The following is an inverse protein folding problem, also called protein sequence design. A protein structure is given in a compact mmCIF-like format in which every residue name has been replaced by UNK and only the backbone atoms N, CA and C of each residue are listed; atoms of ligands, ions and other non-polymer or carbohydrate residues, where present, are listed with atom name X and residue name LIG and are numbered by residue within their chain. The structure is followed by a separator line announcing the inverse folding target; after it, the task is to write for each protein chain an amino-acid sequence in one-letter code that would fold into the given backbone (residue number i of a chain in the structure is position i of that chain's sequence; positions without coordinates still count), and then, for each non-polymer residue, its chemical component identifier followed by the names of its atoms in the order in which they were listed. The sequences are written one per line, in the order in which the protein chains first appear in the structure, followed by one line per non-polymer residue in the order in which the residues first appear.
data_IF_459604519237
#
_entry.id   IF_459604519237
#
_cell.length_a   1.000
_cell.length_b   1.000
_cell.length_c   1.000
_cell.angle_alpha   90.00
_cell.angle_beta   90.00
_cell.angle_gamma   90.00
#
_symmetry.space_group_name_H-M   'P 1'
#
loop_
_entity.id
_entity.type
_entity.pdbx_description
1 polymer ?
#
# COMPACT_ATOMS: atom_id res chain seq x y z
N UNK A 1 11.51 40.46 -23.99
CA UNK A 1 10.07 40.89 -23.70
C UNK A 1 9.66 39.70 -24.45
N UNK A 2 9.36 38.95 -25.35
CA UNK A 2 8.04 37.92 -25.58
C UNK A 2 9.00 36.92 -25.08
N UNK A 3 9.59 36.45 -24.53
CA UNK A 3 10.89 35.24 -24.56
C UNK A 3 10.36 35.23 -23.01
N UNK A 4 10.61 36.56 -22.09
CA UNK A 4 10.48 36.56 -20.53
C UNK A 4 8.87 36.40 -20.55
N UNK A 5 7.86 36.92 -21.03
CA UNK A 5 6.32 36.28 -21.61
C UNK A 5 6.16 34.80 -21.74
N UNK A 6 7.09 34.23 -21.92
CA UNK A 6 6.53 32.66 -22.07
C UNK A 6 7.18 31.90 -21.24
N UNK A 7 8.36 32.25 -20.33
CA UNK A 7 9.37 31.65 -19.47
C UNK A 7 8.04 31.69 -17.89
N UNK A 8 7.81 33.44 -17.57
CA UNK A 8 7.17 33.73 -16.45
C UNK A 8 5.40 32.49 -17.13
N UNK A 9 4.71 32.85 -18.05
CA UNK A 9 3.58 31.36 -18.05
C UNK A 9 4.14 29.90 -17.80
N UNK A 10 4.92 29.51 -18.57
CA UNK A 10 5.50 28.41 -18.11
C UNK A 10 6.00 27.70 -16.99
N UNK A 11 6.88 28.81 -16.51
CA UNK A 11 7.03 28.64 -15.09
C UNK A 11 6.05 28.76 -14.08
N UNK A 12 4.75 29.52 -14.12
CA UNK A 12 3.72 29.24 -13.63
C UNK A 12 2.73 28.52 -13.92
N UNK A 13 2.72 28.09 -15.05
CA UNK A 13 2.06 26.92 -15.59
C UNK A 13 3.17 25.29 -14.38
N UNK A 14 4.27 25.10 -14.77
CA UNK A 14 4.51 24.36 -14.02
C UNK A 14 4.63 24.05 -12.72
N UNK A 15 4.84 25.53 -11.78
CA UNK A 15 4.40 25.23 -10.27
C UNK A 15 2.97 24.88 -10.25
N UNK A 16 2.16 25.57 -10.63
CA UNK A 16 0.58 24.81 -10.68
C UNK A 16 0.13 23.67 -10.91
N UNK A 17 0.66 23.04 -12.44
CA UNK A 17 0.61 21.57 -12.29
C UNK A 17 1.72 20.87 -10.77
N UNK A 18 2.37 21.03 -10.60
CA UNK A 18 3.16 20.48 -9.51
C UNK A 18 2.60 20.44 -8.44
N UNK A 19 2.17 21.71 -7.84
CA UNK A 19 0.88 21.44 -6.64
C UNK A 19 -0.51 20.83 -6.57
N UNK A 20 -0.43 20.84 -7.93
CA UNK A 20 -2.47 20.04 -7.88
C UNK A 20 -1.70 18.44 -7.80
N UNK A 21 -0.20 18.42 -8.30
CA UNK A 21 0.04 16.88 -8.11
C UNK A 21 0.33 16.39 -7.02
N UNK A 22 0.82 17.21 -6.40
CA UNK A 22 1.39 17.15 -4.73
C UNK A 22 -0.21 17.36 -3.85
N UNK A 23 -1.19 18.14 -3.98
CA UNK A 23 -2.72 18.03 -3.84
C UNK A 23 -3.45 17.03 -4.01
N UNK A 24 -3.54 16.38 -4.96
CA UNK A 24 -4.20 15.23 -5.44
C UNK A 24 -3.68 13.83 -4.80
N UNK A 25 -2.24 14.04 -4.62
CA UNK A 25 -1.53 12.62 -4.00
C UNK A 25 -1.56 13.12 -2.78
N UNK A 26 -1.56 13.44 -2.21
CA UNK A 26 -1.68 13.79 -0.78
C UNK A 26 -2.88 13.42 0.26
N UNK A 27 -3.49 14.92 -0.26
CA UNK A 27 -4.46 14.81 0.43
C UNK A 27 -6.17 14.60 -0.42
N UNK A 28 -6.00 14.13 -2.00
CA UNK A 28 -7.10 13.49 -2.12
C UNK A 28 -7.08 12.07 -2.23
N UNK A 29 -7.89 11.23 -1.36
CA UNK A 29 -8.35 9.84 -1.13
C UNK A 29 -8.55 9.15 -2.43
N UNK A 30 -7.53 7.91 -2.98
CA UNK A 30 -8.13 7.23 -3.98
C UNK A 30 -7.25 7.74 -5.30
N UNK A 31 -7.94 7.57 -6.44
CA UNK A 31 -8.18 7.28 -7.85
C UNK A 31 -7.50 8.54 -8.56
N UNK A 32 -6.04 9.31 -7.91
CA UNK A 32 -5.40 10.70 -8.69
C UNK A 32 -5.91 11.02 -10.11
N UNK A 33 -6.57 12.03 -10.66
CA UNK A 33 -6.75 12.29 -11.80
C UNK A 33 -5.59 12.99 -12.55
N UNK A 34 -4.45 13.88 -11.91
CA UNK A 34 -3.84 15.03 -11.66
C UNK A 34 -2.85 14.40 -12.98
N UNK A 35 -2.42 15.35 -13.90
CA UNK A 35 -1.63 15.58 -14.98
C UNK A 35 -0.48 15.19 -14.92
N UNK A 36 0.26 15.12 -13.46
CA UNK A 36 1.88 14.48 -14.04
C UNK A 36 1.77 13.13 -13.72
N UNK A 37 0.76 12.70 -12.65
CA UNK A 37 0.87 11.22 -11.71
C UNK A 37 2.40 10.73 -11.33
N UNK A 38 2.85 11.42 -10.37
CA UNK A 38 4.61 11.55 -10.85
C UNK A 38 5.04 10.38 -9.97
N UNK A 39 4.01 9.87 -8.92
CA UNK A 39 4.15 8.90 -8.02
C UNK A 39 3.88 7.60 -8.55
N UNK A 40 2.95 7.22 -9.71
CA UNK A 40 2.52 6.65 -10.15
C UNK A 40 3.76 6.04 -11.40
N UNK A 41 4.19 7.01 -12.53
CA UNK A 41 5.34 6.78 -13.53
C UNK A 41 6.36 6.34 -12.70
N UNK A 42 6.78 7.12 -11.62
CA UNK A 42 7.70 6.52 -10.99
C UNK A 42 7.67 4.82 -10.31
N UNK A 43 6.81 4.64 -9.69
CA UNK A 43 6.16 3.05 -9.90
C UNK A 43 6.53 2.30 -11.12
N UNK A 44 6.05 2.64 -12.27
CA UNK A 44 5.94 2.07 -13.36
C UNK A 44 7.31 1.70 -14.18
N UNK A 45 8.00 2.98 -14.02
CA UNK A 45 9.70 3.12 -14.48
C UNK A 45 10.88 1.83 -13.73
N UNK A 46 10.42 2.40 -12.13
CA UNK A 46 11.55 1.88 -11.48
C UNK A 46 11.42 0.08 -11.04
N UNK A 47 9.60 -0.26 -10.99
CA UNK A 47 9.45 -1.56 -11.33
C UNK A 47 10.26 -2.69 -12.03
N UNK A 48 9.79 -2.79 -13.01
CA UNK A 48 10.86 -3.02 -13.97
C UNK A 48 12.07 -3.65 -13.99
N UNK A 49 13.24 -1.85 -13.22
CA UNK A 49 14.30 -2.41 -13.16
C UNK A 49 14.58 -2.97 -11.86
N UNK A 50 13.63 -2.68 -11.03
CA UNK A 50 13.76 -3.05 -9.83
C UNK A 50 14.06 -4.33 -9.94
N UNK A 51 12.85 -5.07 -10.76
CA UNK A 51 13.03 -6.54 -10.63
C UNK A 51 13.98 -7.04 -11.36
N UNK A 52 14.49 -6.79 -12.72
CA UNK A 52 15.65 -6.82 -12.97
C UNK A 52 17.00 -6.91 -12.71
N UNK A 53 17.17 -6.08 -11.15
CA UNK A 53 18.61 -6.02 -10.20
C UNK A 53 18.25 -7.18 -9.63
N UNK A 54 17.33 -7.59 -8.86
CA UNK A 54 17.22 -8.59 -8.07
C UNK A 54 16.09 -9.44 -8.72
N UNK A 55 16.31 -10.08 -9.48
CA UNK A 55 15.44 -11.42 -9.94
C UNK A 55 15.44 -12.35 -8.47
N UNK A 56 14.32 -12.86 -8.68
CA UNK A 56 13.35 -14.20 -7.41
C UNK A 56 13.51 -13.62 -6.32
N UNK A 57 13.90 -12.42 -5.84
CA UNK A 57 13.86 -11.44 -4.61
C UNK A 57 12.46 -10.47 -4.96
N UNK A 58 11.21 -10.79 -4.09
CA UNK A 58 9.89 -9.98 -4.92
C UNK A 58 10.46 -8.54 -4.04
N UNK A 59 9.46 -7.71 -4.41
CA UNK A 59 9.44 -5.95 -4.17
C UNK A 59 9.91 -5.77 -3.24
N UNK A 60 11.29 -5.60 -2.64
CA UNK A 60 11.92 -5.29 -1.59
C UNK A 60 11.61 -4.40 -0.71
N UNK A 61 11.66 -4.10 0.89
CA UNK A 61 11.65 -3.28 1.91
C UNK A 61 11.65 -2.02 1.53
N UNK A 62 12.87 -1.82 0.62
CA UNK A 62 13.30 -0.13 0.31
C UNK A 62 12.48 0.02 -1.09
N UNK A 63 11.80 -0.61 -2.03
CA UNK A 63 11.41 0.15 -3.33
C UNK A 63 10.29 1.35 -2.96
N UNK A 64 9.04 0.49 -1.75
CA UNK A 64 7.85 1.81 -1.33
C UNK A 64 8.74 2.93 -0.71
N UNK A 65 9.38 3.03 0.05
CA UNK A 65 10.24 4.41 0.55
C UNK A 65 11.02 4.99 -0.77
N UNK A 66 11.96 4.36 -1.75
CA UNK A 66 12.30 5.05 -2.73
C UNK A 66 11.43 5.32 -3.58
N UNK A 67 10.29 4.65 -3.92
CA UNK A 67 9.49 5.66 -4.66
C UNK A 67 8.68 7.23 -4.40
N UNK A 68 8.37 6.82 -2.79
CA UNK A 68 8.07 7.93 -1.74
C UNK A 68 9.28 9.18 -1.82
N UNK A 69 10.29 8.53 -1.64
CA UNK A 69 11.29 9.99 -1.26
C UNK A 69 11.26 10.40 -2.62
N UNK A 70 11.27 9.62 -3.61
CA UNK A 70 11.91 10.05 -5.48
C UNK A 70 10.80 10.91 -5.70
N UNK A 71 9.28 10.62 -5.20
CA UNK A 71 8.31 11.80 -5.65
C UNK A 71 8.69 13.07 -5.14
N UNK A 72 8.77 12.79 -3.78
CA UNK A 72 9.05 14.46 -3.02
C UNK A 72 10.02 15.02 -3.77
N UNK A 73 11.19 14.03 -3.96
CA UNK A 73 12.48 15.25 -4.70
C UNK A 73 11.79 15.46 -5.90
N UNK A 74 11.47 15.25 -6.91
CA UNK A 74 10.96 15.34 -8.02
C UNK A 74 9.89 16.71 -7.82
N UNK A 75 9.00 16.48 -7.13
CA UNK A 75 8.21 18.08 -6.88
C UNK A 75 9.05 18.93 -6.41
N UNK A 76 10.00 19.13 -5.43
CA UNK A 76 10.56 19.98 -5.62
C UNK A 76 11.39 20.22 -6.44
N UNK A 77 12.08 19.50 -7.19
CA UNK A 77 12.88 19.97 -8.49
C UNK A 77 12.02 20.79 -9.54
N UNK A 78 10.65 20.15 -9.37
CA UNK A 78 10.09 20.79 -10.48
C UNK A 78 9.20 22.38 -10.02
N UNK A 79 9.16 22.47 -8.97
CA UNK A 79 8.79 23.69 -7.94
C UNK A 79 10.32 24.57 -8.24
N UNK A 80 11.37 24.38 -7.98
CA UNK A 80 12.19 24.81 -8.40
C UNK A 80 12.56 25.36 -9.50
N UNK A 81 12.29 24.77 -10.35
CA UNK A 81 12.22 24.87 -11.79
C UNK A 81 11.39 26.10 -12.40
N UNK A 82 10.09 25.69 -11.85
CA UNK A 82 9.30 26.40 -11.99
C UNK A 82 9.24 27.86 -11.48
N UNK A 83 9.76 28.24 -10.42
CA UNK A 83 10.14 29.26 -9.61
C UNK A 83 11.36 30.14 -10.64
N UNK A 84 12.00 28.96 -10.52
CA UNK A 84 13.10 29.66 -11.48
C UNK A 84 12.96 30.22 -12.60
N UNK A 85 11.99 29.62 -13.25
CA UNK A 85 11.63 30.65 -14.70
C UNK A 85 11.09 31.65 -14.62
N UNK A 86 10.36 31.80 -13.21
CA UNK A 86 9.45 32.79 -13.18
C UNK A 86 10.52 33.90 -12.73
N UNK A 87 11.41 33.46 -11.86
CA UNK A 87 12.59 34.83 -10.82
C UNK A 87 13.10 35.26 -12.36
N UNK A 88 13.54 34.18 -13.41
CA UNK A 88 14.44 34.75 -14.62
C UNK A 88 13.75 34.94 -15.48
N UNK A 89 12.52 35.35 -15.77
CA UNK A 89 11.45 36.42 -16.86
C UNK A 89 11.69 37.88 -15.24
N UNK A 90 11.90 37.76 -14.32
CA UNK A 90 11.19 39.16 -13.46
C UNK A 90 12.81 39.40 -13.25
N UNK A 91 13.93 39.23 -13.86
CA UNK A 91 15.00 39.41 -13.52
C UNK A 91 15.73 40.42 -13.15
N UNK A 92 15.28 41.71 -13.75
CA UNK A 92 15.33 43.05 -13.54
C UNK A 92 14.56 43.67 -12.34
N UNK A 93 13.92 42.46 -11.55
CA UNK A 93 12.71 43.32 -9.90
C UNK A 93 13.80 41.96 -9.00
N UNK A 94 15.23 42.07 -9.53
CA UNK A 94 15.92 41.67 -8.20
C UNK A 94 17.37 42.68 -8.58
N UNK A 95 17.74 43.00 -6.86
CA UNK A 95 19.13 43.88 -6.82
C UNK A 95 20.31 42.79 -6.06
N UNK A 96 21.46 42.38 -6.91
CA UNK A 96 21.73 42.48 -8.44
C UNK A 96 20.74 42.29 -9.12
N UNK A 97 20.66 42.47 -10.73
CA UNK A 97 19.65 42.14 -11.25
C UNK A 97 20.22 40.67 -11.96
N UNK A 98 18.85 39.20 -12.16
CA UNK A 98 19.58 38.26 -12.31
C UNK A 98 19.12 38.30 -13.90
N UNK A 99 20.63 37.78 -14.37
CA UNK A 99 21.22 37.72 -15.75
C UNK A 99 21.03 36.33 -16.64
N UNK A 100 21.03 35.06 -15.43
CA UNK A 100 21.28 33.58 -15.59
C UNK A 100 20.49 32.96 -15.44
N UNK A 101 19.37 31.78 -15.99
CA UNK A 101 18.77 31.03 -15.86
C UNK A 101 19.32 30.37 -14.47
N UNK A 102 20.57 29.38 -14.10
CA UNK A 102 21.46 29.21 -13.05
C UNK A 102 21.19 29.63 -11.98
N UNK A 103 21.19 31.13 -11.56
CA UNK A 103 21.47 32.12 -10.73
C UNK A 103 19.98 32.27 -10.27
N UNK A 104 19.31 32.25 -11.54
CA UNK A 104 17.70 32.43 -10.70
C UNK A 104 16.58 30.92 -10.09
N UNK A 105 17.58 29.64 -10.68
CA UNK A 105 17.11 28.45 -10.05
C UNK A 105 17.85 28.41 -8.90
N UNK A 106 19.24 28.78 -8.48
CA UNK A 106 19.66 28.37 -7.34
C UNK A 106 18.91 29.89 -6.07
N UNK A 107 18.34 30.90 -6.75
CA UNK A 107 17.76 31.67 -5.87
C UNK A 107 15.96 31.49 -5.61
N UNK A 108 15.61 30.48 -6.38
CA UNK A 108 14.19 29.92 -6.04
C UNK A 108 14.53 28.29 -5.29
N UNK A 109 15.43 27.82 -5.24
CA UNK A 109 15.99 26.66 -5.32
C UNK A 109 15.81 26.88 -3.05
N UNK A 110 17.19 27.65 -3.38
CA UNK A 110 17.26 28.49 -1.65
C UNK A 110 15.99 29.25 -0.81
N UNK A 111 15.33 29.79 -1.72
CA UNK A 111 13.76 30.06 -1.16
C UNK A 111 12.81 28.87 -0.85
N UNK A 112 12.87 28.03 -1.74
CA UNK A 112 11.90 26.66 -1.19
C UNK A 112 12.30 25.85 0.00
N UNK A 113 13.68 26.04 -0.05
CA UNK A 113 14.03 25.73 1.40
C UNK A 113 14.35 26.37 2.05
N UNK A 114 14.37 27.28 2.60
CA UNK A 114 14.40 28.06 3.41
C UNK A 114 15.81 28.66 4.07
N UNK A 115 16.34 28.59 3.07
CA UNK A 115 17.97 29.33 2.85
C UNK A 115 17.72 30.63 3.04
N UNK A 116 16.78 31.50 1.99
CA UNK A 116 16.98 32.46 2.07
C UNK A 116 18.41 33.07 0.66
N UNK A 117 17.88 34.25 0.39
CA UNK A 117 18.90 34.67 -0.64
C UNK A 117 19.97 35.55 -0.09
N UNK A 118 21.56 34.77 -0.36
CA UNK A 118 22.87 36.01 0.38
C UNK A 118 23.00 36.96 -0.71
N UNK A 119 22.87 37.18 -1.73
CA UNK A 119 23.36 37.99 -2.42
C UNK A 119 22.47 38.68 -3.12
N UNK A 120 21.15 38.52 -3.65
CA UNK A 120 19.96 38.98 -4.34
C UNK A 120 18.85 39.52 -3.39
N UNK A 121 18.48 40.95 -3.68
CA UNK A 121 17.63 41.21 -2.80
C UNK A 121 16.07 41.10 -3.84
N UNK A 122 15.22 40.64 -3.19
CA UNK A 122 13.90 41.09 -4.08
C UNK A 122 13.51 42.30 -4.40
N UNK A 123 12.77 42.76 -5.50
CA UNK A 123 12.26 43.90 -5.35
C UNK A 123 10.81 44.13 -6.27
N UNK A 124 10.27 45.23 -5.74
CA UNK A 124 8.51 44.99 -6.50
C UNK A 124 8.27 43.43 -6.63
N UNK A 125 7.31 43.28 -8.02
CA UNK A 125 6.84 41.81 -8.34
C UNK A 125 8.11 40.13 -8.08
N UNK A 126 9.39 40.89 -8.14
CA UNK A 126 10.02 39.88 -7.58
C UNK A 126 9.89 39.19 -6.36
N UNK A 127 9.55 39.81 -4.95
CA UNK A 127 9.01 39.93 -3.39
C UNK A 127 8.11 38.72 -3.69
N UNK A 128 6.97 38.67 -4.39
CA UNK A 128 5.83 37.64 -4.70
C UNK A 128 6.40 36.41 -5.29
N UNK A 129 7.28 36.23 -5.89
CA UNK A 129 7.71 34.92 -6.25
C UNK A 129 8.92 34.38 -5.57
N UNK A 130 9.70 35.02 -4.65
CA UNK A 130 10.38 34.67 -3.79
C UNK A 130 9.37 34.20 -2.25
N UNK A 131 8.72 34.95 -2.08
CA UNK A 131 7.43 34.84 -0.88
C UNK A 131 6.72 33.45 -1.12
N UNK A 132 6.04 33.76 -2.47
CA UNK A 132 5.24 32.29 -3.03
C UNK A 132 6.25 31.17 -3.30
N UNK A 133 7.53 31.09 -3.30
CA UNK A 133 8.68 29.95 -3.80
C UNK A 133 8.91 29.65 -2.06
N UNK A 134 9.16 30.29 -1.04
CA UNK A 134 8.84 29.90 0.46
C UNK A 134 7.87 29.20 1.22
N UNK A 135 6.67 29.84 0.73
CA UNK A 135 5.23 28.86 0.69
C UNK A 135 5.61 27.88 0.42
N UNK A 136 5.17 27.81 -0.97
CA UNK A 136 5.50 26.50 -1.59
C UNK A 136 6.20 25.11 -1.23
N UNK A 137 7.78 25.68 -0.93
CA UNK A 137 8.52 24.62 -0.23
C UNK A 137 8.15 24.26 0.91
N UNK A 138 7.56 25.54 1.80
CA UNK A 138 7.65 25.21 3.40
C UNK A 138 5.78 24.04 3.41
N UNK A 139 5.32 24.15 2.55
CA UNK A 139 3.90 23.56 2.15
C UNK A 139 4.13 22.08 1.96
N UNK A 140 4.88 21.79 0.82
CA UNK A 140 5.53 20.65 -0.04
C UNK A 140 6.11 19.86 1.32
N UNK A 141 7.12 20.07 2.17
CA UNK A 141 7.62 19.70 3.04
C UNK A 141 6.79 19.08 4.32
N UNK A 142 5.59 20.14 4.85
CA UNK A 142 5.16 19.67 5.65
C UNK A 142 3.91 18.43 5.00
N UNK A 143 3.51 18.91 4.02
CA UNK A 143 2.53 17.65 3.68
C UNK A 143 3.54 16.54 3.01
N UNK A 144 4.84 16.55 2.90
CA UNK A 144 5.28 14.89 2.54
C UNK A 144 5.75 14.55 4.06
N UNK A 145 6.16 15.29 5.06
CA UNK A 145 6.31 14.52 6.28
C UNK A 145 4.51 13.95 6.74
N UNK A 146 3.65 14.92 6.75
CA UNK A 146 2.48 14.24 6.97
C UNK A 146 1.57 12.59 6.52
N UNK A 147 2.24 12.86 5.16
CA UNK A 147 1.70 11.54 4.11
C UNK A 147 2.88 10.78 4.68
N UNK A 148 4.29 10.87 5.08
CA UNK A 148 4.90 9.92 5.66
C UNK A 148 4.42 9.22 6.73
N UNK A 149 4.23 9.88 7.46
CA UNK A 149 3.41 9.37 8.81
C UNK A 149 2.41 8.58 8.91
N UNK A 150 1.38 9.15 7.87
CA UNK A 150 0.03 8.15 7.79
C UNK A 150 0.44 6.87 6.97
N UNK A 151 1.38 6.97 6.16
CA UNK A 151 1.78 5.60 5.46
C UNK A 151 2.41 5.10 6.31
N UNK A 152 2.88 5.20 7.06
CA UNK A 152 3.62 4.43 8.05
C UNK A 152 2.57 3.67 9.36
N UNK A 153 1.85 5.00 10.08
CA UNK A 153 0.49 4.55 10.40
C UNK A 153 -0.24 3.18 10.08
N UNK A 154 -0.61 3.67 8.80
CA UNK A 154 -1.37 2.36 8.11
C UNK A 154 -0.83 1.26 7.92
N UNK A 155 0.77 1.00 7.21
CA UNK A 155 1.45 -0.48 7.72
C UNK A 155 1.79 -1.05 8.69
N UNK A 156 2.00 -0.18 10.02
CA UNK A 156 1.48 -0.54 11.48
C UNK A 156 0.51 -1.02 11.66
N UNK A 157 -0.46 -0.40 11.72
CA UNK A 157 -2.05 -1.08 11.53
C UNK A 157 -2.33 -2.04 10.81
N UNK A 158 -2.02 -2.50 9.44
CA UNK A 158 -1.95 -3.83 9.20
C UNK A 158 -1.12 -4.60 9.35
N UNK A 159 0.16 -4.81 9.91
CA UNK A 159 1.03 -5.05 10.43
C UNK A 159 1.02 -6.15 11.33
N UNK A 160 0.15 -5.15 12.84
CA UNK A 160 0.30 -5.92 13.63
C UNK A 160 -1.29 -6.56 13.97
N UNK A 161 -1.93 -6.73 12.94
CA UNK A 161 -2.84 -8.35 12.69
C UNK A 161 -2.34 -9.20 11.68
N UNK A 162 -1.51 -8.69 11.22
CA UNK A 162 -0.41 -10.06 10.91
C UNK A 162 0.23 -10.79 11.63
N UNK A 163 1.01 -9.85 13.07
CA UNK A 163 0.89 -10.46 13.66
C UNK A 163 0.52 -11.53 14.97
N UNK A 164 -0.70 -11.07 15.01
CA UNK A 164 -1.54 -11.41 15.51
C UNK A 164 -1.77 -12.71 14.99
N UNK A 165 -1.89 -12.49 14.11
CA UNK A 165 -2.20 -14.07 12.85
C UNK A 165 -1.53 -14.98 12.97
N UNK A 166 0.08 -14.61 13.07
CA UNK A 166 0.76 -14.96 12.66
C UNK A 166 1.31 -15.88 14.24
N UNK A 167 1.21 -15.72 15.54
CA UNK A 167 1.18 -16.04 16.43
C UNK A 167 0.41 -16.78 17.00
N UNK A 168 -0.84 -17.23 16.49
CA UNK A 168 -1.85 -18.53 16.26
C UNK A 168 -1.47 -19.18 15.68
N UNK A 169 -1.09 -18.80 14.61
CA UNK A 169 -1.63 -19.64 13.01
C UNK A 169 -0.11 -19.99 12.33
N UNK A 170 1.06 -19.58 13.01
CA UNK A 170 2.23 -19.59 12.06
C UNK A 170 2.53 -18.58 11.14
N UNK A 171 3.96 -18.72 10.33
CA UNK A 171 4.80 -17.94 9.71
C UNK A 171 4.93 -18.71 8.53
N UNK A 172 4.15 -18.70 6.86
CA UNK A 172 3.06 -18.33 6.81
C UNK A 172 1.86 -18.89 7.17
N UNK A 173 0.71 -17.54 7.67
CA UNK A 173 -0.38 -18.52 8.36
C UNK A 173 -1.17 -19.25 7.89
N UNK A 174 -1.73 -20.39 8.67
CA UNK A 174 -2.58 -21.08 8.26
C UNK A 174 -3.90 -21.19 8.68
N UNK A 175 -5.05 -20.93 7.95
CA UNK A 175 -6.51 -21.00 9.24
C UNK A 175 -6.90 -22.50 10.17
N UNK A 176 -6.01 -23.78 9.38
CA UNK A 176 -5.67 -25.00 10.11
C UNK A 176 -5.42 -24.88 11.55
N UNK A 177 -4.29 -24.47 11.01
CA UNK A 177 -3.47 -24.50 12.18
C UNK A 177 -3.59 -23.29 13.59
N UNK A 178 -4.39 -22.37 13.18
CA UNK A 178 -4.50 -21.31 13.99
C UNK A 178 -5.93 -22.14 14.89
N UNK A 179 -6.79 -23.27 14.39
CA UNK A 179 -8.17 -23.73 14.83
C UNK A 179 -6.95 -25.03 15.54
N UNK A 180 -6.68 -25.60 15.34
CA UNK A 180 -5.81 -26.72 16.13
C UNK A 180 -5.13 -26.00 17.23
N UNK A 181 -4.40 -24.78 16.99
CA UNK A 181 -3.97 -24.21 18.05
C UNK A 181 -5.38 -23.65 19.13
N UNK A 182 -6.16 -23.37 19.19
CA UNK A 182 -7.38 -22.82 19.74
C UNK A 182 -8.12 -24.11 19.96
N UNK A 183 -8.26 -25.23 19.73
CA UNK A 183 -8.96 -25.88 20.40
C UNK A 183 -7.93 -26.50 21.53
N UNK A 184 -6.49 -26.82 20.98
CA UNK A 184 -5.16 -27.15 22.02
C UNK A 184 -5.31 -26.62 23.62
N UNK A 185 -5.60 -25.63 23.17
CA UNK A 185 -5.61 -24.43 24.36
C UNK A 185 -7.26 -24.20 25.01
N UNK A 186 -8.05 -25.19 24.64
CA UNK A 186 -9.17 -24.85 24.87
C UNK A 186 -10.06 -24.04 24.70
N UNK A 187 -9.58 -22.90 23.70
CA UNK A 187 -10.21 -21.31 23.55
C UNK A 187 -10.94 -21.43 22.29
N UNK A 188 -11.69 -22.55 22.26
CA UNK A 188 -12.75 -22.33 20.87
C UNK A 188 -13.57 -21.45 20.38
N UNK A 189 -14.03 -21.10 22.01
CA UNK A 189 -14.84 -20.06 22.41
C UNK A 189 -14.83 -18.43 22.83
N UNK A 190 -13.05 -18.09 21.55
CA UNK A 190 -12.95 -16.86 21.18
C UNK A 190 -12.89 -17.43 19.90
N UNK A 191 -13.26 -18.26 19.17
CA UNK A 191 -13.10 -17.98 17.67
C UNK A 191 -14.15 -16.46 17.04
N UNK A 192 -15.40 -16.78 17.61
CA UNK A 192 -16.53 -15.53 17.23
C UNK A 192 -15.97 -14.15 17.45
N UNK A 193 -15.22 -14.05 18.46
CA UNK A 193 -14.15 -12.59 18.58
C UNK A 193 -13.31 -12.79 17.52
N UNK A 194 -11.76 -13.40 17.00
CA UNK A 194 -11.03 -13.62 16.29
C UNK A 194 -11.77 -13.33 15.02
N UNK A 195 -13.03 -13.72 14.43
CA UNK A 195 -13.77 -13.35 13.41
C UNK A 195 -14.15 -11.84 12.91
N UNK A 196 -14.61 -11.71 14.47
CA UNK A 196 -14.96 -9.86 14.18
C UNK A 196 -13.56 -9.25 14.09
N UNK A 197 -12.59 -9.19 14.94
CA UNK A 197 -11.40 -8.65 15.07
C UNK A 197 -10.61 -8.83 13.37
N UNK A 198 -10.93 -9.94 12.55
CA UNK A 198 -10.42 -10.45 11.30
C UNK A 198 -10.82 -9.41 10.43
N UNK A 199 -12.32 -9.15 10.95
CA UNK A 199 -13.64 -8.15 9.42
C UNK A 199 -12.90 -6.91 9.61
N UNK A 200 -12.49 -6.61 11.10
CA UNK A 200 -12.03 -5.00 11.50
C UNK A 200 -10.83 -4.46 10.79
N UNK A 201 -9.54 -5.98 10.80
CA UNK A 201 -8.41 -5.62 10.22
C UNK A 201 -8.77 -5.81 8.50
N UNK A 202 -9.73 -6.40 8.11
CA UNK A 202 -10.01 -6.62 6.29
C UNK A 202 -10.23 -5.04 5.80
N UNK A 203 -11.38 -4.47 6.91
CA UNK A 203 -12.06 -3.26 6.73
C UNK A 203 -10.83 -1.95 6.63
N UNK A 204 -10.07 -2.28 7.76
CA UNK A 204 -8.98 -1.40 8.29
C UNK A 204 -7.80 -1.24 6.76
N UNK A 205 -7.84 -2.33 6.14
CA UNK A 205 -6.45 -2.77 5.24
C UNK A 205 -7.13 -2.15 3.74
N UNK A 206 -8.15 -2.71 4.01
CA UNK A 206 -8.88 -2.13 2.55
C UNK A 206 -8.47 -0.69 2.95
N UNK A 207 -9.39 -0.02 3.31
CA UNK A 207 -9.25 1.43 3.67
C UNK A 207 -8.09 2.18 3.48
N UNK A 208 -7.09 2.07 4.00
CA UNK A 208 -5.83 2.26 3.96
C UNK A 208 -5.43 2.30 2.99
N UNK A 209 -5.50 1.14 2.26
CA UNK A 209 -4.97 1.05 0.69
C UNK A 209 -5.75 1.34 0.14
N UNK A 210 -6.70 1.71 0.04
CA UNK A 210 -7.40 2.52 -1.66
C UNK A 210 -7.37 4.09 -0.96
N UNK A 211 -7.15 4.95 0.21
CA UNK A 211 -6.97 5.74 0.30
C UNK A 211 -5.21 6.08 -0.20
N UNK A 212 -4.65 5.12 -0.15
CA UNK A 212 -2.90 5.03 -0.50
C UNK A 212 -2.76 3.86 -1.42
N UNK A 213 -2.77 4.24 -2.45
CA UNK A 213 -2.60 2.64 -3.36
C UNK A 213 -1.22 2.19 -3.23
N UNK A 214 -0.15 2.87 -2.98
CA UNK A 214 1.07 2.86 -2.86
C UNK A 214 1.63 1.76 -1.73
N UNK A 215 0.65 1.78 -0.73
CA UNK A 215 0.79 0.78 0.35
C UNK A 215 1.22 -0.38 0.05
N UNK A 216 0.64 -1.09 -1.00
CA UNK A 216 0.71 -2.42 -1.73
C UNK A 216 2.41 -2.31 -1.45
N UNK A 217 3.18 -2.07 -2.04
CA UNK A 217 4.23 -1.97 -2.39
C UNK A 217 5.37 -2.18 -0.82
N UNK A 218 4.58 -1.94 0.30
CA UNK A 218 4.98 -1.80 1.66
C UNK A 218 5.09 -2.91 2.18
N UNK A 219 6.32 -3.51 2.11
CA UNK A 219 6.74 -4.61 2.71
C UNK A 219 5.85 -4.76 4.37
N UNK A 220 5.56 -6.30 4.74
CA UNK A 220 5.34 -5.99 6.34
C UNK A 220 6.54 -6.53 6.92
N UNK A 221 6.71 -5.84 8.19
CA UNK A 221 8.28 -6.35 8.96
C UNK A 221 8.20 -7.12 9.39
N UNK A 222 8.96 -8.05 9.85
CA UNK A 222 8.87 -9.26 10.68
C UNK A 222 8.08 -10.62 10.25
N UNK A 223 7.52 -10.34 9.22
CA UNK A 223 7.18 -11.74 8.41
C UNK A 223 7.47 -12.37 7.26
N UNK A 224 7.37 -13.55 6.92
CA UNK A 224 8.17 -13.76 5.98
C UNK A 224 7.24 -13.68 4.39
N UNK A 225 5.94 -14.35 5.03
CA UNK A 225 4.87 -14.05 3.89
C UNK A 225 4.11 -13.21 3.71
N UNK A 226 3.86 -12.04 4.98
CA UNK A 226 3.15 -10.86 4.62
C UNK A 226 1.88 -10.93 4.45
N UNK A 227 1.08 -9.54 4.19
CA UNK A 227 0.12 -9.37 4.15
C UNK A 227 -0.91 -10.42 3.32
N UNK A 228 -0.68 -10.88 2.38
CA UNK A 228 -1.58 -11.49 1.74
C UNK A 228 -1.41 -13.04 1.73
N UNK A 229 -0.59 -13.56 2.50
CA UNK A 229 -0.59 -14.94 3.17
C UNK A 229 -2.13 -14.57 4.15
N UNK A 230 -1.74 -13.60 5.02
CA UNK A 230 -2.41 -12.94 6.21
C UNK A 230 -4.19 -13.03 5.62
N UNK A 231 -4.20 -12.50 4.62
CA UNK A 231 -5.61 -12.38 4.11
C UNK A 231 -6.24 -13.83 3.66
N UNK A 232 -4.88 -14.55 2.81
CA UNK A 232 -5.44 -16.22 2.09
C UNK A 232 -5.43 -16.61 3.60
N UNK A 233 -5.00 -17.28 4.63
CA UNK A 233 -5.40 -17.78 5.90
C UNK A 233 -6.79 -17.22 6.22
N UNK A 234 -7.63 -15.86 6.27
CA UNK A 234 -9.10 -15.50 6.63
C UNK A 234 -9.78 -15.71 6.02
N UNK A 235 -9.28 -16.43 4.73
CA UNK A 235 -10.47 -16.86 3.73
C UNK A 235 -10.58 -18.13 3.81
N UNK A 236 -9.23 -18.87 4.38
CA UNK A 236 -9.78 -20.63 3.95
C UNK A 236 -10.44 -20.87 5.89
N UNK A 237 -10.06 -19.88 6.72
CA UNK A 237 -10.86 -19.30 7.81
C UNK A 237 -12.02 -19.50 8.06
N UNK A 238 -12.94 -18.14 7.13
CA UNK A 238 -13.73 -18.15 6.96
C UNK A 238 -15.07 -19.52 6.52
N UNK A 239 -13.97 -20.37 5.27
CA UNK A 239 -14.74 -21.39 4.85
C UNK A 239 -14.12 -22.44 5.54
N UNK A 240 -13.26 -22.70 6.13
CA UNK A 240 -13.35 -23.34 7.14
C UNK A 240 -14.87 -23.91 8.42
N UNK A 241 -14.99 -22.48 8.93
CA UNK A 241 -15.86 -22.21 9.57
C UNK A 241 -17.21 -21.87 9.17
N UNK A 242 -17.10 -21.72 8.08
CA UNK A 242 -18.55 -21.81 7.35
C UNK A 242 -18.98 -23.34 6.84
N UNK A 243 -18.19 -23.85 6.10
CA UNK A 243 -18.79 -25.18 5.21
C UNK A 243 -18.19 -26.17 6.20
N UNK A 244 -17.10 -26.36 7.10
CA UNK A 244 -16.50 -27.80 7.49
C UNK A 244 -17.34 -28.08 8.87
N UNK A 245 -17.24 -27.10 9.66
CA UNK A 245 -17.40 -26.60 10.82
C UNK A 245 -19.00 -26.33 11.35
N UNK A 246 -19.46 -27.70 11.94
CA UNK A 246 -21.07 -27.60 12.47
C UNK A 246 -21.31 -26.67 13.82
N UNK A 247 -20.93 -25.15 14.24
CA UNK A 247 -21.15 -24.32 15.20
C UNK A 247 -21.76 -22.93 14.28
N UNK A 248 -23.08 -23.02 14.55
CA UNK A 248 -23.97 -22.39 14.20
C UNK A 248 -23.75 -20.49 14.25
N UNK A 249 -22.91 -20.29 15.78
CA UNK A 249 -22.26 -19.43 16.83
C UNK A 249 -21.21 -18.89 15.58
N UNK A 250 -20.39 -19.93 15.20
CA UNK A 250 -19.49 -18.94 14.12
C UNK A 250 -19.93 -18.97 12.55
N UNK A 251 -21.13 -19.87 12.13
CA UNK A 251 -21.39 -19.20 10.67
C UNK A 251 -21.92 -18.14 10.26
N UNK A 252 -22.50 -17.30 11.20
CA UNK A 252 -22.57 -15.75 10.55
C UNK A 252 -21.63 -15.18 10.42
N UNK A 253 -20.70 -15.03 11.76
CA UNK A 253 -19.48 -14.48 11.62
C UNK A 253 -18.33 -15.01 10.74
N UNK A 254 -18.43 -16.01 9.86
CA UNK A 254 -17.53 -16.63 9.34
C UNK A 254 -18.05 -15.77 7.32
N UNK A 255 -19.49 -15.95 7.41
CA UNK A 255 -19.65 -15.52 6.22
C UNK A 255 -19.58 -13.80 5.92
N UNK A 256 -19.62 -13.44 7.22
CA UNK A 256 -19.43 -11.67 6.72
C UNK A 256 -17.87 -11.56 7.11
N UNK A 257 -17.05 -12.41 7.54
CA UNK A 257 -15.60 -12.05 7.48
C UNK A 257 -15.21 -12.84 5.76
N UNK A 258 -15.89 -13.68 5.22
CA UNK A 258 -15.89 -13.67 3.78
C UNK A 258 -16.38 -12.70 3.07
N UNK A 259 -16.80 -12.22 2.98
CA UNK A 259 -17.85 -11.12 2.39
C UNK A 259 -16.72 -9.69 2.45
N UNK A 260 -16.12 -9.40 3.92
CA UNK A 260 -15.06 -8.20 3.92
C UNK A 260 -13.90 -8.44 3.21
N UNK A 261 -13.33 -9.92 3.57
CA UNK A 261 -12.12 -10.27 2.86
C UNK A 261 -11.83 -10.57 1.86
N UNK A 262 -13.10 -10.89 0.37
CA UNK A 262 -13.08 -11.33 -0.28
C UNK A 262 -13.26 -9.51 -0.82
N UNK A 263 -14.04 -8.73 -0.77
CA UNK A 263 -14.30 -7.42 -0.63
C UNK A 263 -12.84 -6.67 -1.15
N UNK A 264 -11.97 -6.76 0.56
CA UNK A 264 -10.58 -6.62 0.13
C UNK A 264 -10.02 -7.22 -0.72
N UNK A 265 -9.68 -8.29 -1.10
CA UNK A 265 -9.24 -9.12 -2.54
C UNK A 265 -9.63 -8.30 -3.32
N UNK A 266 -10.67 -8.21 -4.00
CA UNK A 266 -10.95 -7.70 -5.18
C UNK A 266 -10.70 -6.45 -5.64
N UNK A 267 -10.69 -5.82 -4.52
CA UNK A 267 -10.07 -4.04 -4.31
C UNK A 267 -8.70 -4.16 -4.58
N UNK A 268 -7.91 -4.46 -3.79
CA UNK A 268 -6.66 -4.36 -4.20
C UNK A 268 -6.36 -5.29 -5.34
N UNK A 269 -6.71 -6.24 -5.65
CA UNK A 269 -6.10 -6.79 -6.86
C UNK A 269 -6.79 -5.39 -7.98
N UNK A 270 -7.92 -4.96 -8.29
CA UNK A 270 -8.34 -4.40 -9.11
C UNK A 270 -7.48 -3.24 -9.00
N UNK A 271 -6.63 -2.20 -7.82
CA UNK A 271 -6.53 -1.33 -7.89
C UNK A 271 -4.86 -1.36 -8.43
N UNK A 272 -4.41 -2.98 -8.45
CA UNK A 272 -3.13 -3.05 -8.97
C UNK A 272 -3.40 -3.64 -10.17
N UNK A 273 -4.31 -3.25 -10.96
CA UNK A 273 -4.12 -4.13 -12.35
C UNK A 273 -4.18 -5.66 -12.29
N UNK A 274 -4.56 -6.56 -11.04
CA UNK A 274 -3.87 -7.60 -11.45
C UNK A 274 -5.10 -8.60 -12.09
N UNK A 275 -4.82 -10.19 -12.73
CA UNK A 275 -6.02 -10.35 -12.99
C UNK A 275 -5.70 -12.33 -12.11
N UNK A 276 -7.31 -12.25 -11.77
CA UNK A 276 -6.92 -13.14 -11.24
C UNK A 276 -6.15 -14.36 -11.51
N UNK A 277 -5.51 -15.14 -10.32
CA UNK A 277 -4.95 -16.51 -10.58
C UNK A 277 -5.32 -17.99 -10.19
N UNK A 278 -5.68 -19.01 -10.23
CA UNK A 278 -5.96 -19.90 -9.81
C UNK A 278 -4.84 -20.77 -8.41
N UNK A 279 -5.28 -20.82 -8.00
CA UNK A 279 -5.21 -21.50 -6.80
C UNK A 279 -5.75 -22.62 -5.85
N UNK A 280 -5.43 -23.92 -6.46
CA UNK A 280 -6.45 -24.84 -5.98
C UNK A 280 -5.78 -25.94 -4.84
N UNK A 281 -6.38 -26.22 -4.37
CA UNK A 281 -6.45 -27.60 -3.22
C UNK A 281 -6.76 -28.81 -4.16
N UNK A 282 -6.45 -30.06 -3.55
CA UNK A 282 -7.35 -31.00 -3.68
C UNK A 282 -8.12 -31.80 -3.14
N UNK A 283 -8.50 -32.77 -3.72
CA UNK A 283 -10.10 -33.36 -2.29
C UNK A 283 -9.42 -34.04 -1.00
N UNK A 284 -7.74 -35.10 -1.63
CA UNK A 284 -7.03 -35.18 -0.19
C UNK A 284 -6.35 -34.45 0.26
N UNK A 285 -6.24 -32.94 0.61
CA UNK A 285 -6.06 -32.04 1.24
C UNK A 285 -7.25 -31.57 2.19
N UNK A 286 -8.44 -31.50 1.53
CA UNK A 286 -9.56 -31.32 2.21
C UNK A 286 -9.94 -32.51 3.38
N UNK A 287 -9.95 -33.81 2.84
CA UNK A 287 -10.06 -34.40 3.51
C UNK A 287 -9.45 -34.90 4.87
N UNK A 288 -8.00 -34.56 4.18
CA UNK A 288 -7.11 -34.70 5.32
C UNK A 288 -7.07 -33.22 6.38
N UNK A 289 -7.66 -32.19 6.13
CA UNK A 289 -8.13 -30.75 7.06
C UNK A 289 -9.26 -31.10 7.81
N UNK A 290 -10.05 -31.91 7.42
CA UNK A 290 -11.66 -32.72 7.76
C UNK A 290 -11.12 -33.57 9.04
N UNK A 291 -9.82 -34.42 8.69
CA UNK A 291 -9.63 -35.35 9.63
C UNK A 291 -8.83 -34.48 11.17
N UNK A 292 -7.83 -33.30 10.37
CA UNK A 292 -7.57 -33.33 11.54
C UNK A 292 -8.07 -32.01 12.68
N UNK A 293 -8.82 -31.40 12.16
CA UNK A 293 -10.24 -30.52 12.49
C UNK A 293 -10.87 -31.54 13.72
N UNK A 294 -11.54 -32.63 13.12
CA UNK A 294 -12.13 -33.62 14.20
C UNK A 294 -11.11 -34.30 15.24
N UNK A 295 -9.73 -34.75 14.71
CA UNK A 295 -9.08 -34.67 15.83
C UNK A 295 -9.09 -33.79 16.89
N UNK A 296 -9.17 -32.29 16.52
CA UNK A 296 -8.66 -31.29 17.44
C UNK A 296 -10.21 -31.08 18.05
N UNK A 297 -11.41 -32.11 18.05
CA UNK A 297 -12.54 -31.94 18.66
C UNK A 297 -13.57 -31.04 18.05
N UNK A 298 -13.24 -30.58 16.59
CA UNK A 298 -14.82 -29.64 16.30
C UNK A 298 -15.08 -31.01 15.79
N UNK A 299 -16.90 -29.89 16.01
CA UNK A 299 -17.67 -30.67 15.14
C UNK A 299 -17.78 -30.67 13.83
N UNK A 300 -17.96 -31.97 13.09
CA UNK A 300 -17.99 -31.23 11.29
C UNK A 300 -19.40 -31.58 10.74
N UNK A 301 -19.37 -31.28 9.71
CA UNK A 301 -20.64 -31.18 9.24
C UNK A 301 -20.85 -32.74 8.22
N UNK A 302 -21.72 -33.46 7.93
CA UNK A 302 -21.65 -34.29 7.04
C UNK A 302 -21.70 -34.18 5.60
N UNK A 303 -23.11 -33.10 5.98
CA UNK A 303 -23.66 -32.40 3.77
C UNK A 303 -22.80 -32.02 3.62
N UNK A 304 -21.07 -32.23 3.58
CA UNK A 304 -20.08 -31.41 2.91
C UNK A 304 -20.45 -31.48 1.43
N UNK A 305 -20.39 -30.75 0.38
CA UNK A 305 -20.20 -30.85 -0.91
C UNK A 305 -18.62 -29.90 -0.97
N UNK A 306 -18.08 -31.58 -1.55
CA UNK A 306 -16.62 -31.45 -1.83
C UNK A 306 -16.46 -30.70 -2.87
N UNK A 307 -16.69 -30.72 -4.08
CA UNK A 307 -16.78 -29.81 -5.28
C UNK A 307 -17.00 -28.80 -5.25
N UNK A 308 -17.93 -28.21 -4.84
CA UNK A 308 -18.28 -26.81 -4.12
C UNK A 308 -17.53 -26.33 -3.19
N UNK A 309 -17.38 -27.13 -1.99
CA UNK A 309 -16.49 -26.32 -1.29
C UNK A 309 -14.57 -25.96 -1.98
N UNK A 310 -14.41 -26.52 -2.53
CA UNK A 310 -13.19 -26.86 -3.83
C UNK A 310 -12.85 -25.73 -4.74
N UNK A 311 -14.42 -25.54 -5.40
CA UNK A 311 -14.30 -24.09 -6.35
C UNK A 311 -14.72 -22.76 -5.58
N UNK A 312 -14.99 -22.81 -4.75
CA UNK A 312 -15.67 -21.99 -3.56
C UNK A 312 -14.04 -20.93 -3.25
N UNK A 313 -13.58 -22.56 -2.67
CA UNK A 313 -12.28 -22.02 -2.43
C UNK A 313 -11.23 -21.24 -3.35
N UNK A 314 -11.59 -21.61 -4.38
CA UNK A 314 -10.16 -21.29 -5.60
C UNK A 314 -10.93 -19.72 -5.98
N UNK A 315 -11.83 -19.99 -5.80
CA UNK A 315 -12.42 -18.26 -6.65
C UNK A 315 -12.11 -17.55 -5.51
N UNK A 316 -12.17 -17.78 -3.88
CA UNK A 316 -11.93 -16.93 -3.03
C UNK A 316 -10.18 -16.55 -2.85
N UNK A 317 -9.72 -17.46 -3.71
CA UNK A 317 -8.04 -16.90 -3.15
C UNK A 317 -7.07 -16.36 -4.60
N UNK A 318 -8.12 -16.38 -5.71
CA UNK A 318 -7.44 -16.13 -7.24
C UNK A 318 -6.93 -14.69 -7.24
N UNK A 319 -7.33 -14.01 -6.31
CA UNK A 319 -6.58 -12.57 -6.17
C UNK A 319 -5.83 -12.46 -5.04
N UNK A 320 -6.34 -12.75 -4.11
CA UNK A 320 -4.97 -13.47 -2.66
C UNK A 320 -3.72 -13.97 -3.78
N UNK A 321 -3.70 -14.50 -4.83
CA UNK A 321 -2.40 -15.44 -5.31
C UNK A 321 -2.03 -14.63 -6.32
N UNK A 322 -3.17 -13.63 -7.02
CA UNK A 322 -2.68 -13.02 -7.94
C UNK A 322 -1.30 -12.09 -7.28
N UNK A 323 -1.87 -11.41 -5.94
CA UNK A 323 -1.18 -10.83 -5.23
C UNK A 323 0.08 -10.79 -5.00
N UNK A 324 -0.07 -12.13 -4.22
CA UNK A 324 1.25 -12.91 -3.84
C UNK A 324 2.35 -13.20 -4.69
N UNK A 325 2.17 -13.67 -5.84
CA UNK A 325 2.66 -13.85 -7.02
C UNK A 325 3.26 -12.42 -7.58
N UNK A 326 2.14 -11.21 -7.83
CA UNK A 326 2.76 -9.87 -8.44
C UNK A 326 4.13 -9.44 -7.03
N UNK A 327 3.71 -9.74 -5.83
CA UNK A 327 4.54 -9.35 -4.54
C UNK A 327 6.16 -10.44 -4.68
N UNK A 328 5.69 -11.40 -4.86
CA UNK A 328 6.97 -12.22 -4.93
C UNK A 328 6.99 -13.00 -3.32
N UNK A 329 5.57 -13.14 -2.94
CA UNK A 329 5.11 -13.66 -1.50
C UNK A 329 4.55 -15.33 -1.60
N UNK A 330 4.79 -16.75 -0.75
CA UNK A 330 4.10 -17.41 -0.60
C UNK A 330 2.70 -16.99 -0.18
N UNK A 331 1.52 -18.22 -0.39
CA UNK A 331 0.45 -17.80 -0.63
C UNK A 331 0.48 -18.89 1.00
N UNK A 332 -0.87 -18.59 1.62
CA UNK A 332 -1.30 -19.02 3.01
C UNK A 332 -1.21 -20.58 2.08
N UNK A 333 -0.41 -21.64 3.20
CA UNK A 333 -0.97 -22.99 3.20
C UNK A 333 -2.04 -23.17 3.64
N UNK A 334 -3.35 -23.95 2.92
CA UNK A 334 -4.35 -24.78 3.31
C UNK A 334 -3.66 -25.98 4.18
N UNK A 335 -3.14 -26.63 4.45
CA UNK A 335 -2.66 -27.71 5.07
C UNK A 335 -1.02 -27.30 5.74
N UNK A 336 -0.77 -26.88 6.73
CA UNK A 336 0.52 -26.31 6.94
C UNK A 336 1.35 -27.49 7.13
N UNK A 337 2.79 -27.54 6.87
CA UNK A 337 3.55 -28.48 7.15
C UNK A 337 3.79 -29.18 8.55
N UNK A 338 3.62 -30.59 8.61
CA UNK A 338 3.84 -31.26 10.03
C UNK A 338 4.88 -30.95 10.60
N UNK A 339 5.48 -29.78 11.31
CA UNK A 339 6.32 -29.46 12.06
C UNK A 339 7.20 -28.28 12.32
N UNK A 340 5.68 -27.41 11.64
CA UNK A 340 6.65 -25.84 11.90
C UNK A 340 6.10 -25.83 13.26
N UNK A 341 6.90 -25.71 14.68
CA UNK A 341 6.97 -25.12 15.80
C UNK A 341 8.36 -24.78 16.18
N UNK A 342 8.96 -23.64 15.49
CA UNK A 342 10.57 -23.44 15.76
C UNK A 342 10.11 -22.39 16.16
#
# INVERSE_FOLDING_TARGET
MLLHIVELVIGFALVLMTLRDVFETVVVPGDSKASLQVARRLVHLLLPVWRMVRPGRGVTSTFAPVVLVGSFLIWSLLLVIGFGLMAHALGSNFNPPIRTLPAAIYLAGSSIITLGPTETAAIGPGRWVVLAAGFCGLASITMAVTYLLEVQSSVAKRDIGIFKLNTAAGDPPSALALLENYAALGSQSELPHILRESRDWCTTVRQSHSAHPSLIYFRSTGTGAGWPAGLGALLDLSLIASRLIDDEALRGGAALLRADALRMAESLGRLSRLDPALDEISADQLASARQRLAAAGYRLREDVDIAETLHERSFNMAFVKAMADHLGKPCAPFLPDAGGHG
#
